data_IF_257039064507
#
_entry.id   IF_257039064507
#
_cell.length_a   1.000
_cell.length_b   1.000
_cell.length_c   1.000
_cell.angle_alpha   90.00
_cell.angle_beta   90.00
_cell.angle_gamma   90.00
#
_symmetry.space_group_name_H-M   'P 1'
#
loop_
_entity.id
_entity.type
_entity.pdbx_description
1 polymer ?
#
# COMPACT_ATOMS: atom_id res chain seq x y z
N UNK A 1 13.21 -15.73 -10.43
CA UNK A 1 11.85 -14.71 -10.37
C UNK A 1 11.73 -14.30 -8.46
N UNK A 2 11.86 -13.53 -8.54
CA UNK A 2 11.48 -12.96 -6.54
C UNK A 2 9.98 -13.33 -6.40
N UNK A 3 9.70 -13.91 -5.72
CA UNK A 3 8.04 -14.26 -5.29
C UNK A 3 7.51 -12.84 -4.67
N UNK A 4 6.30 -12.11 -5.30
CA UNK A 4 5.69 -11.11 -4.76
C UNK A 4 5.87 -10.85 -3.02
N UNK A 5 5.63 -11.67 -2.20
CA UNK A 5 6.17 -11.71 -0.73
C UNK A 5 7.45 -10.91 -0.61
N UNK A 6 8.98 -12.10 -1.29
CA UNK A 6 9.92 -11.37 -0.87
C UNK A 6 10.43 -9.67 -1.66
N UNK A 7 9.34 -9.56 -2.59
CA UNK A 7 10.07 -8.19 -3.14
C UNK A 7 9.32 -6.83 -2.23
N UNK A 8 8.05 -7.07 -1.69
CA UNK A 8 7.80 -6.17 -0.86
C UNK A 8 8.66 -6.31 0.18
N UNK A 9 9.03 -7.33 0.73
CA UNK A 9 9.99 -6.95 1.62
C UNK A 9 11.50 -6.53 1.32
N UNK A 10 11.47 -6.56 0.11
CA UNK A 10 13.02 -5.91 -0.55
C UNK A 10 12.79 -4.42 -0.59
N UNK A 11 11.71 -4.06 -0.95
CA UNK A 11 11.52 -2.87 -1.14
C UNK A 11 10.91 -2.07 0.21
N UNK A 12 10.67 -2.88 0.88
CA UNK A 12 10.39 -2.25 2.75
C UNK A 12 11.83 -2.12 3.31
N UNK A 13 12.80 -3.00 3.30
CA UNK A 13 13.64 -2.67 3.38
C UNK A 13 14.81 -1.30 2.95
N UNK A 14 14.68 -1.31 1.17
CA UNK A 14 15.11 -0.19 0.94
C UNK A 14 14.31 0.73 1.75
N UNK A 15 13.29 0.86 1.52
CA UNK A 15 12.65 2.13 2.04
C UNK A 15 13.01 2.43 3.44
N UNK A 16 13.20 1.57 4.42
CA UNK A 16 13.49 1.64 5.49
C UNK A 16 14.68 2.15 5.91
N UNK A 17 16.10 1.70 5.17
CA UNK A 17 17.25 2.43 5.35
C UNK A 17 17.36 3.65 4.53
N UNK A 18 16.73 3.97 3.75
CA UNK A 18 16.76 5.13 2.99
C UNK A 18 15.65 6.20 3.33
N UNK A 19 14.67 5.89 4.31
CA UNK A 19 14.13 6.98 4.62
C UNK A 19 13.56 6.08 6.42
N UNK A 20 13.95 7.58 7.58
CA UNK A 20 13.77 7.03 8.87
C UNK A 20 12.25 7.84 9.02
N UNK A 21 11.25 7.60 7.66
CA UNK A 21 9.90 7.61 8.05
C UNK A 21 8.80 6.47 7.85
N UNK A 22 7.55 6.45 8.41
CA UNK A 22 7.07 5.76 7.33
C UNK A 22 6.75 6.52 6.20
N UNK A 23 6.24 4.89 5.27
CA UNK A 23 6.24 5.55 3.95
C UNK A 23 5.12 4.67 3.49
N UNK A 24 3.66 5.26 2.27
CA UNK A 24 3.12 4.27 1.69
C UNK A 24 3.63 4.32 0.05
N UNK A 25 3.49 3.48 -0.72
CA UNK A 25 4.26 3.11 -2.09
C UNK A 25 3.41 2.26 -2.30
N UNK A 26 3.04 1.98 -3.91
CA UNK A 26 2.55 1.51 -4.34
C UNK A 26 3.65 -0.06 -5.25
N UNK A 27 3.22 -1.38 -5.42
CA UNK A 27 3.57 -2.07 -6.28
C UNK A 27 2.99 -3.12 -6.53
N UNK A 28 3.23 -3.74 -8.18
CA UNK A 28 2.19 -4.79 -8.94
C UNK A 28 2.87 -6.05 -9.17
N UNK A 29 1.79 -6.61 -8.38
CA UNK A 29 1.83 -8.21 -8.67
C UNK A 29 1.47 -9.09 -9.58
N UNK A 30 1.80 -10.15 -10.45
CA UNK A 30 0.93 -10.97 -11.24
C UNK A 30 0.68 -12.30 -10.70
N UNK A 31 -0.48 -12.56 -10.92
CA UNK A 31 -0.46 -13.97 -10.66
C UNK A 31 -1.10 -14.56 -11.99
N UNK A 32 -0.98 -15.61 -12.55
CA UNK A 32 -0.90 -16.15 -14.23
C UNK A 32 -1.08 -14.63 -15.18
N UNK A 33 -2.21 -14.34 -15.88
CA UNK A 33 -2.51 -13.33 -16.34
C UNK A 33 -2.96 -12.27 -16.23
N UNK A 34 -3.22 -12.38 -14.72
CA UNK A 34 -4.14 -11.32 -14.16
C UNK A 34 -3.12 -10.41 -13.11
N UNK A 35 -3.16 -9.06 -13.27
CA UNK A 35 -2.20 -7.98 -12.74
C UNK A 35 -2.88 -7.32 -11.46
N UNK A 36 -2.21 -7.39 -10.45
CA UNK A 36 -3.14 -7.23 -9.41
C UNK A 36 -1.99 -5.69 -8.70
N UNK A 37 -2.73 -4.45 -7.83
CA UNK A 37 -2.28 -3.56 -7.20
C UNK A 37 -2.25 -3.23 -5.85
N UNK A 38 -0.98 -3.82 -5.51
CA UNK A 38 -1.04 -3.33 -4.05
C UNK A 38 0.06 -2.14 -3.57
N UNK A 39 -0.96 -2.08 -2.46
CA UNK A 39 -0.66 -0.38 -1.65
C UNK A 39 0.00 -0.97 -0.32
N UNK A 40 1.11 -0.55 -0.04
CA UNK A 40 2.22 -0.89 0.85
C UNK A 40 2.29 0.40 1.61
N UNK A 41 1.54 0.03 3.02
CA UNK A 41 2.16 1.12 4.42
C UNK A 41 3.60 0.77 5.02
N UNK A 42 4.47 1.08 4.91
CA UNK A 42 5.33 0.46 5.59
C UNK A 42 5.43 1.40 6.94
N UNK A 43 5.15 0.67 8.10
CA UNK A 43 4.98 1.32 9.65
C UNK A 43 6.22 1.42 10.33
N UNK A 44 7.07 2.66 10.83
CA UNK A 44 8.52 2.63 11.03
C UNK A 44 7.96 2.66 12.88
N UNK A 45 6.57 3.00 13.25
CA UNK A 45 6.41 3.58 14.53
C UNK A 45 5.51 2.24 14.76
N UNK A 46 5.87 2.47 16.43
CA UNK A 46 4.87 1.45 16.99
C UNK A 46 3.04 1.77 16.75
N UNK A 47 2.04 1.47 15.59
CA UNK A 47 0.80 2.46 15.65
C UNK A 47 0.45 0.86 15.63
N UNK A 48 -0.94 0.79 16.90
CA UNK A 48 -1.91 0.41 16.73
C UNK A 48 -2.65 -0.08 15.61
N UNK A 49 -2.78 -1.09 14.67
CA UNK A 49 -3.25 -1.27 13.55
C UNK A 49 -4.75 -0.98 13.07
N UNK A 50 -5.55 -1.01 14.16
CA UNK A 50 -7.15 -0.78 14.59
C UNK A 50 -7.10 0.62 14.99
N UNK A 51 -6.33 1.86 14.80
CA UNK A 51 -6.60 2.91 14.83
C UNK A 51 -5.86 3.22 13.28
N UNK A 52 -5.46 2.64 12.59
CA UNK A 52 -5.39 2.83 10.67
C UNK A 52 -6.74 2.81 10.04
N UNK A 53 -6.87 4.60 9.42
CA UNK A 53 -8.33 4.23 8.62
C UNK A 53 -7.77 4.72 7.22
N UNK A 54 -8.90 4.17 6.13
CA UNK A 54 -8.18 4.39 4.55
C UNK A 54 -9.44 5.06 4.34
N UNK A 55 -9.28 6.07 3.15
CA UNK A 55 -10.41 6.13 2.44
C UNK A 55 -9.67 6.44 1.09
N UNK A 56 -11.03 6.54 0.10
CA UNK A 56 -10.94 6.70 -1.14
C UNK A 56 -11.14 8.13 -1.39
N UNK A 57 -10.18 8.76 -2.43
CA UNK A 57 -11.25 10.15 -3.19
C UNK A 57 -10.58 10.38 -4.60
N UNK A 58 -11.90 10.17 -5.13
CA UNK A 58 -11.76 10.56 -7.06
C UNK A 58 -11.15 12.10 -7.18
N UNK A 59 -10.14 12.10 -7.82
CA UNK A 59 -10.29 13.40 -8.23
C UNK A 59 -9.40 13.66 -9.79
N UNK A 60 -10.64 13.91 -10.35
CA UNK A 60 -10.87 14.05 -11.95
C UNK A 60 -10.48 12.78 -12.51
N UNK A 61 -9.57 11.99 -13.30
CA UNK A 61 -9.02 10.73 -13.48
C UNK A 61 -8.23 9.96 -12.64
N UNK A 62 -8.00 10.51 -11.72
CA UNK A 62 -6.97 9.41 -10.90
C UNK A 62 -7.85 9.49 -9.93
N UNK A 63 -7.43 8.14 -8.78
CA UNK A 63 -7.89 8.10 -7.53
C UNK A 63 -7.07 8.47 -6.49
N UNK A 64 -7.24 8.61 -5.52
CA UNK A 64 -6.22 9.08 -4.36
C UNK A 64 -6.69 8.17 -3.24
N UNK A 65 -5.76 7.01 -2.92
CA UNK A 65 -5.75 6.64 -1.70
C UNK A 65 -4.93 6.98 -0.64
N UNK A 66 -6.16 7.32 0.65
CA UNK A 66 -5.53 7.93 1.46
C UNK A 66 -5.71 6.80 2.91
N UNK A 67 -4.26 7.08 3.96
CA UNK A 67 -4.40 6.42 5.18
C UNK A 67 -4.45 7.49 6.52
N UNK A 68 -4.88 7.28 7.28
CA UNK A 68 -4.67 8.06 8.67
C UNK A 68 -4.43 7.40 9.84
N UNK A 69 -3.63 8.06 10.44
CA UNK A 69 -2.91 7.28 11.51
C UNK A 69 -2.75 7.83 12.62
N UNK A 70 -4.00 7.59 13.99
CA UNK A 70 -3.83 8.87 14.76
C UNK A 70 -5.03 10.08 13.90
N UNK A 71 -5.07 11.21 14.90
CA UNK A 71 -5.47 12.63 14.14
C UNK A 71 -4.33 13.24 13.40
N UNK A 72 -2.96 12.91 13.99
CA UNK A 72 -1.80 13.89 12.99
C UNK A 72 -1.00 13.64 12.09
N UNK A 73 -1.31 11.64 11.68
CA UNK A 73 -0.12 11.65 10.18
C UNK A 73 -1.70 10.71 9.38
N UNK A 74 -1.31 11.25 8.22
CA UNK A 74 -1.69 10.65 6.99
C UNK A 74 -0.99 10.63 5.89
N UNK A 75 -1.11 9.66 4.95
CA UNK A 75 -0.17 9.41 3.87
C UNK A 75 -1.32 9.36 2.23
N UNK A 76 -0.85 9.35 1.62
CA UNK A 76 -1.58 9.77 0.09
C UNK A 76 -0.69 8.90 -0.83
N UNK A 77 -1.64 8.13 -1.81
CA UNK A 77 -1.00 7.61 -2.90
C UNK A 77 -1.74 7.79 -4.60
N UNK A 78 -1.51 8.88 -5.17
CA UNK A 78 -2.15 8.34 -6.24
C UNK A 78 -2.23 7.27 -7.47
N UNK A 79 -3.42 6.78 -7.64
CA UNK A 79 -3.38 5.77 -8.36
C UNK A 79 -4.28 6.56 -10.00
N UNK A 80 -3.43 6.41 -11.28
CA UNK A 80 -4.06 6.43 -12.50
C UNK A 80 -4.84 6.22 -12.44
N UNK A 81 -5.93 5.92 -13.82
CA UNK A 81 -7.16 5.42 -14.05
C UNK A 81 -6.56 4.32 -14.94
N UNK A 82 -5.46 4.85 -15.82
CA UNK A 82 -4.93 3.47 -16.30
C UNK A 82 -4.85 1.82 -15.54
N UNK A 83 -4.07 2.38 -14.17
CA UNK A 83 -3.21 1.57 -13.20
C UNK A 83 -4.67 0.89 -12.50
N UNK A 84 -5.75 1.66 -12.47
CA UNK A 84 -6.88 1.15 -11.95
C UNK A 84 -7.59 0.26 -12.49
N UNK A 85 -7.58 0.33 -14.01
CA UNK A 85 -8.29 -0.19 -15.51
C UNK A 85 -7.90 -1.97 -15.89
N UNK A 86 -6.12 -1.67 -15.83
CA UNK A 86 -5.59 -2.55 -15.93
C UNK A 86 -5.57 -3.84 -15.01
N UNK A 87 -5.65 -3.66 -13.80
CA UNK A 87 -5.52 -4.02 -12.44
C UNK A 87 -6.67 -4.93 -12.23
N UNK A 88 -6.72 -6.38 -11.50
CA UNK A 88 -8.07 -6.75 -11.54
C UNK A 88 -8.39 -6.93 -10.06
N UNK A 89 -7.70 -6.31 -9.06
CA UNK A 89 -7.78 -6.21 -7.35
C UNK A 89 -6.81 -5.40 -7.27
N UNK A 90 -7.04 -4.70 -5.69
CA UNK A 90 -6.43 -3.76 -5.28
C UNK A 90 -6.68 -4.70 -3.95
N UNK A 91 -4.64 -4.12 -3.25
CA UNK A 91 -4.17 -4.57 -1.80
C UNK A 91 -3.95 -3.74 -1.07
N UNK A 92 -4.36 -3.67 -0.17
CA UNK A 92 -3.99 -3.05 1.30
C UNK A 92 -3.31 -3.54 2.01
N UNK A 93 -1.16 -3.65 2.13
CA UNK A 93 -0.95 -4.41 2.69
C UNK A 93 0.12 -3.31 3.61
N UNK A 94 0.52 -3.78 5.23
CA UNK A 94 0.84 -3.30 6.04
C UNK A 94 2.00 -3.85 6.35
N UNK A 95 3.10 -3.09 6.00
CA UNK A 95 4.56 -3.65 6.68
C UNK A 95 4.98 -3.22 7.90
N UNK A 96 5.46 -3.68 8.65
CA UNK A 96 5.95 -3.39 10.65
C UNK A 96 7.64 -2.76 10.39
N UNK A 97 8.03 -2.35 11.53
CA UNK A 97 9.30 -1.99 11.35
C UNK A 97 9.98 -2.67 11.42
N UNK A 98 9.61 -4.41 11.76
CA UNK A 98 10.22 -5.16 11.89
C UNK A 98 10.56 -6.19 10.29
N UNK A 99 10.06 -5.68 9.01
CA UNK A 99 9.57 -6.12 7.78
C UNK A 99 9.06 -6.92 7.54
N UNK A 100 7.86 -6.86 8.80
CA UNK A 100 7.06 -8.56 8.47
C UNK A 100 5.57 -7.88 8.34
N UNK A 101 5.28 -8.47 7.22
CA UNK A 101 3.87 -8.45 6.45
C UNK A 101 2.79 -8.99 7.85
N UNK A 102 2.50 -7.77 8.22
CA UNK A 102 1.35 -8.27 9.29
C UNK A 102 0.25 -8.32 8.81
N UNK A 103 -0.94 -7.31 7.73
CA UNK A 103 -2.05 -7.79 7.37
C UNK A 103 -2.22 -7.43 5.67
N UNK A 104 -2.88 -7.79 5.22
CA UNK A 104 -3.19 -7.84 3.65
C UNK A 104 -5.04 -7.85 3.43
N UNK A 105 -5.23 -6.54 3.21
CA UNK A 105 -7.04 -6.07 3.38
C UNK A 105 -7.15 -6.38 1.11
N UNK A 106 -7.83 -7.26 0.77
CA UNK A 106 -8.25 -7.07 -0.62
C UNK A 106 -9.51 -5.70 -0.35
N UNK A 107 -9.25 -4.49 -1.40
CA UNK A 107 -10.00 -3.60 -0.95
C UNK A 107 -11.07 -3.69 -2.67
N UNK A 108 -12.58 -3.96 -1.23
CA UNK A 108 -13.46 -4.28 -2.73
C UNK A 108 -14.20 -2.85 -3.19
N UNK A 109 -14.30 -1.77 -2.73
CA UNK A 109 -14.75 -0.81 -2.73
C UNK A 109 -14.02 0.51 -3.02
N UNK A 110 -13.66 0.51 -4.37
CA UNK A 110 -12.83 1.47 -5.09
C UNK A 110 -13.91 2.17 -6.14
N UNK A 111 -13.91 3.39 -5.78
CA UNK A 111 -14.92 4.46 -6.76
C UNK A 111 -14.11 4.52 -8.01
#
# INVERSE_FOLDING_TARGET
>A
MIKLKEKLIFDSLFYKFNFNKSILFKEIGYKRKNKYLFLIFLCLSDVDQNKIKYNFKKNNEDLIFEIYINKNESYELTINENEKKSCKSFYFVIVNKKIQIENVFELTDIP
#
